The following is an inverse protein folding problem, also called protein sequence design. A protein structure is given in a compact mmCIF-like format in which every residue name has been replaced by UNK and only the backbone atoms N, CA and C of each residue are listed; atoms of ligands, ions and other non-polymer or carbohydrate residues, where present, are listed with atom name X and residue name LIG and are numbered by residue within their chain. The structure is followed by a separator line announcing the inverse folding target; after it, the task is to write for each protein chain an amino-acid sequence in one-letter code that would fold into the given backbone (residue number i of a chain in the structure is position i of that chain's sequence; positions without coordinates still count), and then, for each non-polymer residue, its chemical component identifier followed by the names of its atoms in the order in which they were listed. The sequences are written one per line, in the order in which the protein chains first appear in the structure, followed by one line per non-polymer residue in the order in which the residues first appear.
data_IF_366154324055
#
_entry.id   IF_366154324055
#
_cell.length_a   1.000
_cell.length_b   1.000
_cell.length_c   1.000
_cell.angle_alpha   90.00
_cell.angle_beta   90.00
_cell.angle_gamma   90.00
#
_symmetry.space_group_name_H-M   'P 1'
#
loop_
_entity.id
_entity.type
_entity.pdbx_description
1 polymer ?
#
# COMPACT_ATOMS: atom_id res chain seq x y z
N UNK A 1 -16.70 -24.71 8.43
CA UNK A 1 -16.00 -25.35 8.65
C UNK A 1 -14.47 -23.99 8.71
N UNK A 2 -14.79 -22.98 8.17
CA UNK A 2 -13.67 -21.64 8.76
C UNK A 2 -13.81 -21.73 10.35
N UNK A 3 -14.35 -22.06 11.16
CA UNK A 3 -15.21 -21.58 12.51
C UNK A 3 -13.88 -22.63 13.05
N UNK A 4 -13.85 -24.01 12.85
CA UNK A 4 -13.25 -25.10 13.64
C UNK A 4 -12.20 -24.61 13.17
N UNK A 5 -11.39 -24.16 12.58
CA UNK A 5 -10.25 -23.97 12.30
C UNK A 5 -9.91 -22.94 13.00
N UNK A 6 -10.40 -21.64 13.33
CA UNK A 6 -9.93 -20.41 14.08
C UNK A 6 -10.01 -20.77 15.70
N UNK A 7 -10.99 -21.55 15.75
CA UNK A 7 -11.17 -22.20 17.13
C UNK A 7 -9.60 -23.27 17.75
N UNK A 8 -9.39 -23.90 17.14
CA UNK A 8 -8.72 -25.04 17.54
C UNK A 8 -6.94 -24.80 16.88
N UNK A 9 -7.14 -23.68 16.13
CA UNK A 9 -5.29 -23.70 15.92
C UNK A 9 -5.21 -22.23 16.29
N UNK A 10 -5.95 -21.09 16.26
CA UNK A 10 -5.82 -19.89 16.49
C UNK A 10 -6.32 -19.40 17.78
N UNK A 11 -7.37 -19.84 18.43
CA UNK A 11 -7.63 -19.81 19.84
C UNK A 11 -8.86 -18.57 19.83
N UNK A 12 -9.64 -18.45 18.44
CA UNK A 12 -10.02 -17.25 18.47
C UNK A 12 -11.28 -17.19 18.01
N UNK A 13 -12.26 -17.90 18.11
CA UNK A 13 -13.46 -17.97 17.23
C UNK A 13 -13.94 -16.34 16.88
N UNK A 14 -14.55 -16.38 15.85
CA UNK A 14 -15.19 -14.96 14.38
C UNK A 14 -13.62 -14.68 14.19
N UNK A 15 -12.90 -15.20 13.67
CA UNK A 15 -11.29 -14.35 13.07
C UNK A 15 -12.20 -13.72 11.41
N UNK A 16 -13.09 -14.48 10.98
CA UNK A 16 -13.21 -14.48 9.64
C UNK A 16 -14.83 -13.85 9.26
N UNK A 17 -15.00 -13.23 10.51
CA UNK A 17 -16.75 -12.45 10.27
C UNK A 17 -16.72 -11.12 10.18
N UNK A 18 -15.71 -10.52 10.35
CA UNK A 18 -15.37 -9.25 10.29
C UNK A 18 -14.81 -8.58 8.72
N UNK A 19 -16.06 -7.86 8.03
CA UNK A 19 -15.77 -6.77 6.53
C UNK A 19 -14.22 -6.82 6.72
N UNK A 20 -13.62 -6.58 7.43
CA UNK A 20 -12.42 -6.21 7.13
C UNK A 20 -10.99 -7.40 7.03
N UNK A 21 -11.23 -8.29 7.10
CA UNK A 21 -10.32 -9.84 6.47
C UNK A 21 -10.08 -9.07 5.37
N UNK A 22 -10.36 -7.87 4.88
CA UNK A 22 -9.30 -8.02 3.09
C UNK A 22 -8.61 -6.66 3.46
N UNK A 23 -8.73 -5.94 4.66
CA UNK A 23 -8.05 -4.55 4.22
C UNK A 23 -6.53 -5.18 4.92
N UNK A 24 -5.45 -5.26 3.94
CA UNK A 24 -4.18 -5.96 4.39
C UNK A 24 -3.50 -4.90 3.79
N UNK A 25 -3.58 -3.72 3.64
CA UNK A 25 -2.64 -2.74 2.96
C UNK A 25 -3.04 -1.24 2.24
N UNK A 26 -2.55 -0.64 3.16
CA UNK A 26 -2.94 0.49 3.03
C UNK A 26 -1.60 1.68 1.97
N UNK A 27 -2.61 2.61 1.62
CA UNK A 27 -1.25 3.87 1.08
C UNK A 27 -1.32 5.11 2.29
N UNK A 28 -1.99 5.27 2.69
CA UNK A 28 -1.95 6.65 3.35
C UNK A 28 -0.43 6.85 4.20
N UNK A 29 0.19 6.25 4.54
CA UNK A 29 1.40 7.37 4.92
C UNK A 29 2.04 7.42 3.61
N UNK A 30 1.83 7.17 2.43
CA UNK A 30 2.10 7.90 1.07
C UNK A 30 1.51 9.04 0.64
N UNK A 31 -0.32 9.38 0.57
CA UNK A 31 -0.81 9.93 0.96
C UNK A 31 -0.39 11.55 1.26
N UNK A 32 -0.32 11.10 3.28
CA UNK A 32 -0.10 12.35 4.26
C UNK A 32 1.55 12.74 3.75
N UNK A 33 2.64 11.81 3.48
CA UNK A 33 3.69 12.80 3.63
C UNK A 33 3.51 13.25 1.39
N UNK A 34 2.79 12.79 1.04
CA UNK A 34 1.85 13.37 -0.72
C UNK A 34 3.79 13.16 -1.34
N UNK A 35 3.81 14.09 -2.00
CA UNK A 35 5.31 14.11 -2.93
C UNK A 35 6.80 13.79 -3.17
N UNK A 36 7.04 14.06 -1.54
CA UNK A 36 8.02 14.06 -0.62
C UNK A 36 8.18 12.76 0.40
N UNK A 37 7.22 12.07 -0.07
CA UNK A 37 6.94 10.14 0.64
C UNK A 37 8.53 9.40 -0.04
N UNK A 38 9.22 8.71 0.60
CA UNK A 38 10.37 7.79 0.68
C UNK A 38 10.51 6.82 1.72
N UNK A 39 10.49 5.81 1.27
CA UNK A 39 11.00 4.86 2.25
C UNK A 39 12.41 4.47 3.05
N UNK A 40 11.88 4.00 3.92
CA UNK A 40 12.89 3.77 5.13
C UNK A 40 13.30 2.39 4.46
N UNK A 41 14.77 2.16 4.39
CA UNK A 41 15.19 1.10 4.00
C UNK A 41 16.70 0.78 4.52
N UNK A 42 17.27 1.97 5.50
CA UNK A 42 18.02 1.91 6.23
C UNK A 42 18.61 0.46 6.81
N UNK A 43 17.60 -0.29 7.32
CA UNK A 43 17.83 -1.20 8.09
C UNK A 43 18.11 -2.75 7.61
N UNK A 44 17.97 -2.66 6.16
CA UNK A 44 18.57 -3.31 5.40
C UNK A 44 19.19 -3.14 4.29
N UNK A 45 20.60 -3.34 4.61
CA UNK A 45 21.65 -3.20 3.87
C UNK A 45 21.73 -3.90 2.52
N UNK A 46 20.58 -5.08 1.84
CA UNK A 46 20.98 -5.64 1.16
C UNK A 46 20.20 -4.38 -0.03
N UNK A 47 19.47 -3.54 0.61
CA UNK A 47 18.68 -2.85 -0.36
C UNK A 47 19.10 -1.52 -1.04
N UNK A 48 19.44 -1.77 -2.03
CA UNK A 48 20.43 -0.08 -3.06
C UNK A 48 19.67 1.04 -3.12
N UNK A 49 18.32 0.79 -3.26
CA UNK A 49 17.97 1.69 -4.05
C UNK A 49 16.11 1.15 -3.99
N UNK A 50 14.82 2.30 -3.39
CA UNK A 50 13.91 2.29 -4.25
C UNK A 50 13.20 3.30 -5.18
N UNK A 51 12.74 3.00 -5.69
CA UNK A 51 12.13 4.47 -6.61
C UNK A 51 10.41 3.88 -7.00
N UNK A 52 9.73 5.27 -6.75
CA UNK A 52 8.27 5.08 -6.73
C UNK A 52 8.18 5.53 -8.43
N UNK A 53 7.65 4.27 -9.01
CA UNK A 53 7.81 4.51 -10.76
C UNK A 53 6.58 4.62 -11.48
N UNK A 54 5.35 4.40 -10.31
CA UNK A 54 4.14 4.59 -11.03
C UNK A 54 3.39 5.14 -9.46
N UNK A 55 2.21 5.96 -9.86
CA UNK A 55 1.05 6.00 -8.69
C UNK A 55 -0.34 6.66 -9.60
N UNK A 56 -1.53 6.01 -9.07
CA UNK A 56 -2.67 6.09 -9.31
C UNK A 56 -3.25 6.80 -8.24
N UNK A 57 -4.14 8.21 -8.35
CA UNK A 57 -4.77 8.71 -8.01
C UNK A 57 -6.39 8.80 -8.14
N UNK A 58 -7.44 8.57 -6.75
CA UNK A 58 -8.48 8.21 -7.47
C UNK A 58 -9.20 9.13 -6.94
N UNK A 59 -10.08 10.16 -7.79
CA UNK A 59 -11.46 10.87 -7.35
C UNK A 59 -12.11 9.92 -7.03
N UNK A 60 -13.12 10.15 -5.70
CA UNK A 60 -14.50 9.46 -5.40
C UNK A 60 -15.07 10.92 -5.51
N UNK A 61 -17.16 10.66 -5.58
CA UNK A 61 -18.20 11.87 -5.18
C UNK A 61 -18.57 11.01 -4.40
N UNK A 62 -18.82 11.99 -3.56
CA UNK A 62 -20.33 11.13 -3.04
C UNK A 62 -21.83 12.09 -3.48
N UNK A 63 -22.35 10.62 -3.62
CA UNK A 63 -23.96 10.94 -3.89
C UNK A 63 -24.72 11.94 -2.94
N UNK A 64 -25.28 13.10 -3.39
CA UNK A 64 -25.65 13.79 -1.95
C UNK A 64 -27.07 13.63 -1.51
N UNK A 65 -27.57 12.09 -2.68
CA UNK A 65 -29.09 12.36 -2.37
C UNK A 65 -28.95 10.65 -1.62
N UNK A 66 -28.09 9.58 -2.40
CA UNK A 66 -27.95 8.24 -1.66
C UNK A 66 -27.17 8.43 -0.88
N UNK A 67 -26.06 9.15 -0.57
CA UNK A 67 -24.67 8.97 0.13
C UNK A 67 -24.08 8.12 -0.52
N UNK A 68 -24.11 7.37 -1.78
CA UNK A 68 -23.29 6.10 -2.69
C UNK A 68 -21.83 6.96 -2.88
N UNK A 69 -20.80 6.40 -2.27
CA UNK A 69 -19.32 7.09 -3.02
C UNK A 69 -18.99 6.17 -4.38
N UNK A 70 -18.65 6.76 -5.38
CA UNK A 70 -18.39 6.58 -6.41
C UNK A 70 -17.09 6.50 -6.92
N UNK A 71 -16.15 6.10 -7.83
CA UNK A 71 -14.97 6.60 -8.58
C UNK A 71 -15.73 7.26 -9.82
N UNK A 72 -14.98 8.24 -9.57
CA UNK A 72 -15.44 9.41 -10.61
C UNK A 72 -14.26 9.14 -11.77
N UNK A 73 -12.87 9.35 -11.54
CA UNK A 73 -12.00 9.34 -12.58
C UNK A 73 -10.49 8.87 -11.52
N UNK A 74 -9.91 8.15 -12.92
CA UNK A 74 -8.38 8.05 -11.99
C UNK A 74 -7.66 8.55 -12.88
N UNK A 75 -6.56 9.48 -11.99
CA UNK A 75 -5.20 10.10 -12.58
C UNK A 75 -3.67 9.22 -12.44
N UNK A 76 -3.09 8.57 -13.64
CA UNK A 76 -2.08 7.83 -13.65
C UNK A 76 -1.06 8.43 -13.90
N UNK A 77 0.22 8.44 -13.03
CA UNK A 77 1.20 8.93 -13.38
C UNK A 77 2.56 7.78 -13.22
N UNK A 78 3.63 7.78 -14.15
CA UNK A 78 4.15 6.81 -14.38
C UNK A 78 5.67 7.57 -14.58
N UNK A 79 6.91 7.55 -14.09
CA UNK A 79 7.86 7.61 -14.35
C UNK A 79 9.32 6.14 -13.88
N UNK A 80 10.27 5.86 -14.55
CA UNK A 80 11.35 5.27 -14.58
C UNK A 80 12.22 5.62 -13.71
N UNK A 81 12.55 7.12 -13.15
CA UNK A 81 13.04 7.44 -12.87
C UNK A 81 12.94 7.81 -10.89
N UNK A 82 11.40 7.36 -10.45
CA UNK A 82 11.49 7.34 -9.72
C UNK A 82 10.38 8.67 -8.95
N UNK A 83 9.76 9.73 -9.63
CA UNK A 83 9.13 10.59 -9.44
C UNK A 83 7.94 10.87 -9.85
N UNK A 84 7.33 9.60 -9.85
CA UNK A 84 6.18 9.35 -10.24
C UNK A 84 5.08 10.23 -9.28
N UNK A 85 5.23 10.44 -7.74
CA UNK A 85 4.45 11.04 -6.95
C UNK A 85 4.57 12.63 -7.53
N UNK A 86 5.62 12.83 -7.92
CA UNK A 86 6.00 14.67 -7.71
C UNK A 86 4.96 14.88 -9.12
N UNK A 87 4.75 13.87 -9.76
CA UNK A 87 3.64 14.51 -11.36
C UNK A 87 2.51 14.58 -10.28
N UNK A 88 1.99 14.89 -9.60
CA UNK A 88 0.62 15.29 -8.67
C UNK A 88 0.85 17.00 -8.01
N UNK A 89 2.51 17.13 -7.54
CA UNK A 89 2.27 18.51 -7.43
C UNK A 89 2.25 19.63 -8.67
N UNK A 90 0.99 20.65 -8.46
CA UNK A 90 0.87 21.25 -9.19
C UNK A 90 -0.30 21.08 -9.99
N UNK A 91 -1.29 19.86 -9.73
CA UNK A 91 -1.85 19.14 -10.45
C UNK A 91 -3.51 19.33 -9.61
N UNK A 92 -4.31 19.14 -9.86
CA UNK A 92 -5.81 19.30 -9.35
C UNK A 92 -5.86 18.33 -8.20
N UNK A 93 -4.76 17.17 -8.45
CA UNK A 93 -5.29 16.12 -6.86
C UNK A 93 -4.90 16.52 -5.23
N UNK A 94 -5.52 16.61 -4.73
CA UNK A 94 -5.46 16.58 -3.15
C UNK A 94 -5.74 15.68 -2.39
N UNK A 95 -4.42 15.08 -1.88
CA UNK A 95 -4.89 14.26 -0.90
C UNK A 95 -5.88 13.97 0.36
N UNK A 96 -6.60 13.30 0.55
CA UNK A 96 -7.51 13.41 2.34
C UNK A 96 -8.76 13.96 2.06
N UNK A 97 -8.86 14.59 0.97
CA UNK A 97 -10.13 15.05 0.00
C UNK A 97 -11.30 13.93 -0.70
N UNK A 98 -11.23 14.14 -2.15
CA UNK A 98 -12.08 13.21 -2.51
C UNK A 98 -10.92 12.42 -3.24
N UNK A 99 -9.54 12.61 -3.09
CA UNK A 99 -8.71 12.30 -3.49
C UNK A 99 -8.21 10.92 -2.91
N UNK A 100 -8.04 10.11 -3.40
CA UNK A 100 -6.87 8.78 -2.58
C UNK A 100 -6.13 8.38 -3.44
N UNK A 101 -4.82 7.72 -2.95
CA UNK A 101 -4.34 6.94 -3.87
C UNK A 101 -4.40 5.68 -3.63
N UNK A 102 -4.92 5.55 -4.81
CA UNK A 102 -5.52 4.25 -5.34
C UNK A 102 -4.51 3.40 -5.41
N UNK A 103 -3.34 3.47 -6.23
CA UNK A 103 -2.67 2.28 -6.03
C UNK A 103 -1.02 3.10 -6.40
N UNK A 104 0.15 2.22 -6.22
CA UNK A 104 1.51 3.02 -5.94
C UNK A 104 2.57 1.26 -6.80
N UNK A 105 3.23 2.25 -7.52
CA UNK A 105 4.01 0.90 -8.00
C UNK A 105 5.64 1.51 -7.97
N UNK A 106 6.82 0.56 -7.16
CA UNK A 106 7.82 0.60 -7.09
C UNK A 106 9.09 -0.19 -7.08
N UNK A 107 10.25 -0.07 -7.75
CA UNK A 107 11.25 -0.87 -8.11
C UNK A 107 11.93 -0.80 -6.55
N UNK A 108 12.53 -1.94 -6.07
CA UNK A 108 13.24 -2.22 -5.06
C UNK A 108 14.52 -2.40 -5.94
N UNK A 109 15.53 -2.39 -5.75
CA UNK A 109 16.88 -2.87 -6.36
C UNK A 109 17.84 -3.15 -5.33
N UNK A 110 18.26 -4.46 -5.26
CA UNK A 110 19.04 -5.38 -4.47
C UNK A 110 20.72 -5.26 -5.29
N UNK A 111 21.51 -5.46 -3.56
CA UNK A 111 22.79 -5.37 -3.71
C UNK A 111 23.30 -6.99 -3.81
N UNK A 112 23.75 -7.67 -5.09
CA UNK A 112 24.19 -8.78 -4.95
C UNK A 112 25.75 -8.76 -5.76
N UNK A 113 26.09 -10.19 -5.51
CA UNK A 113 27.32 -10.22 -6.22
C UNK A 113 27.47 -10.60 -7.75
N UNK A 114 26.40 -10.90 -7.78
CA UNK A 114 26.09 -10.54 -9.77
C UNK A 114 26.50 -9.17 -10.44
N UNK A 115 26.86 -9.26 -11.10
CA UNK A 115 27.08 -8.52 -12.40
C UNK A 115 26.14 -7.05 -12.51
N UNK A 116 24.73 -7.71 -12.60
CA UNK A 116 23.65 -7.16 -12.70
C UNK A 116 22.59 -6.97 -11.60
N UNK A 117 22.41 -6.29 -10.74
CA UNK A 117 21.42 -5.90 -9.16
C UNK A 117 20.21 -6.33 -9.56
N UNK A 118 19.85 -7.02 -8.41
CA UNK A 118 18.70 -7.41 -9.07
C UNK A 118 17.02 -6.54 -8.63
N UNK A 119 16.78 -6.47 -9.76
CA UNK A 119 15.42 -5.41 -9.49
C UNK A 119 13.99 -6.30 -9.52
N UNK A 120 13.39 -5.87 -7.87
CA UNK A 120 12.21 -6.27 -7.65
C UNK A 120 11.05 -5.22 -8.29
N UNK A 121 10.15 -5.55 -8.92
CA UNK A 121 9.35 -4.19 -9.27
C UNK A 121 7.78 -4.72 -8.39
N UNK A 122 7.48 -3.89 -7.35
CA UNK A 122 6.46 -4.08 -6.18
C UNK A 122 4.59 -2.89 -6.92
N UNK A 123 4.03 -4.23 -6.71
CA UNK A 123 2.64 -3.09 -6.66
C UNK A 123 1.39 -3.06 -5.56
N UNK A 124 1.05 -2.08 -5.15
CA UNK A 124 0.52 -1.95 -3.63
C UNK A 124 -0.67 -1.46 -4.16
N UNK A 125 -1.89 -2.21 -4.48
CA UNK A 125 -3.24 -1.36 -4.34
C UNK A 125 -4.12 -1.94 -2.97
N UNK A 126 -4.32 -1.19 -2.47
CA UNK A 126 -5.69 -1.44 -1.18
C UNK A 126 -6.64 -1.65 -1.74
N UNK A 127 -7.70 -2.41 -0.81
CA UNK A 127 -7.62 -2.80 0.54
C UNK A 127 -6.76 -4.29 0.29
N UNK A 128 -6.53 -4.91 -0.71
CA UNK A 128 -5.60 -6.22 -0.60
C UNK A 128 -4.25 -6.39 -1.24
N UNK A 129 -4.23 -6.12 -2.05
CA UNK A 129 -3.19 -6.19 -3.12
C UNK A 129 -1.66 -5.94 -3.26
N UNK A 130 -0.55 -6.90 -2.76
CA UNK A 130 0.11 -6.83 -2.79
C UNK A 130 1.11 -7.74 -3.61
N UNK A 131 1.27 -7.19 -5.02
CA UNK A 131 1.82 -8.02 -6.13
C UNK A 131 3.05 -7.94 -6.26
N UNK A 132 3.67 -9.01 -6.73
CA UNK A 132 5.27 -8.75 -7.47
C UNK A 132 5.75 -10.30 -7.75
N UNK A 133 6.63 -10.48 -8.72
CA UNK A 133 7.21 -11.64 -8.98
C UNK A 133 7.87 -12.82 -8.19
N UNK A 134 7.70 -13.72 -7.76
CA UNK A 134 8.23 -14.64 -6.98
C UNK A 134 9.86 -14.09 -6.96
N UNK A 135 10.48 -14.71 -5.60
CA UNK A 135 12.01 -14.31 -5.38
C UNK A 135 12.62 -14.84 -4.04
N UNK A 136 14.04 -14.40 -4.59
CA UNK A 136 14.30 -14.63 -2.78
C UNK A 136 14.32 -13.59 -1.93
N UNK A 137 14.11 -12.23 -2.62
CA UNK A 137 13.64 -10.93 -1.14
C UNK A 137 12.53 -11.14 -1.11
N UNK A 138 11.87 -12.47 -1.24
CA UNK A 138 9.87 -11.89 -1.04
C UNK A 138 10.08 -11.59 0.61
N UNK A 139 10.95 -11.77 2.00
CA UNK A 139 10.80 -11.80 3.00
C UNK A 139 11.04 -10.26 3.64
N UNK A 140 12.10 -9.46 2.46
CA UNK A 140 12.44 -8.67 2.68
C UNK A 140 11.88 -7.44 1.92
N UNK A 141 10.89 -7.71 0.64
CA UNK A 141 9.89 -7.28 0.51
C UNK A 141 8.67 -6.83 1.31
N UNK A 142 8.40 -7.81 2.23
CA UNK A 142 7.29 -7.65 3.25
C UNK A 142 7.43 -6.95 4.60
N UNK A 143 8.90 -7.31 4.92
CA UNK A 143 9.61 -6.46 5.95
C UNK A 143 9.35 -5.31 5.51
N UNK A 144 9.73 -4.49 4.40
CA UNK A 144 9.58 -3.19 3.86
C UNK A 144 8.13 -2.36 3.90
N UNK A 145 7.14 -3.10 3.20
CA UNK A 145 5.96 -2.83 3.46
C UNK A 145 5.53 -2.61 4.65
N UNK A 146 6.01 -3.91 5.52
CA UNK A 146 5.68 -3.50 7.58
C UNK A 146 5.87 -2.39 7.96
N UNK A 147 7.21 -1.77 7.65
CA UNK A 147 7.88 -0.89 8.29
C UNK A 147 8.09 0.33 7.61
N UNK A 148 6.77 0.76 6.58
CA UNK A 148 6.92 1.63 5.97
C UNK A 148 5.33 2.19 6.65
N UNK A 149 4.51 1.35 7.27
CA UNK A 149 2.96 1.71 7.44
C UNK A 149 2.41 1.25 6.53
N UNK A 150 2.65 0.72 5.11
CA UNK A 150 1.92 0.20 4.47
C UNK A 150 0.76 -0.98 4.51
N UNK A 151 1.28 -2.08 5.61
CA UNK A 151 0.50 -3.13 5.82
C UNK A 151 -0.34 -2.27 6.91
N UNK A 152 -1.77 -2.69 7.06
CA UNK A 152 -2.69 -2.43 8.48
C UNK A 152 -2.32 -3.84 9.43
N UNK A 153 -1.76 -3.11 10.07
CA UNK A 153 -1.90 -4.19 11.63
C UNK A 153 -3.51 -3.34 12.53
N UNK A 154 -3.72 -5.03 12.77
CA UNK A 154 -5.37 -4.66 13.54
C UNK A 154 -5.27 -4.18 14.25
N UNK A 155 -4.32 -3.85 15.55
CA UNK A 155 -4.15 -2.38 16.12
C UNK A 155 -5.00 -1.36 15.85
N UNK A 156 -4.85 -0.58 14.68
CA UNK A 156 -5.20 0.73 14.32
C UNK A 156 -7.34 0.27 14.05
N UNK A 157 -8.00 -1.13 13.50
CA UNK A 157 -9.13 -0.97 13.38
C UNK A 157 -9.72 -0.93 14.31
N UNK A 158 -9.16 -1.52 16.14
CA UNK A 158 -10.06 -1.52 17.00
C UNK A 158 -10.03 0.37 17.81
N UNK A 159 -9.21 1.12 17.52
CA UNK A 159 -9.26 2.57 17.78
C UNK A 159 -10.29 3.16 16.95
N UNK A 160 -11.15 2.70 16.08
CA UNK A 160 -12.02 3.40 15.42
C UNK A 160 -13.03 3.24 16.13
N UNK A 161 -13.79 1.82 15.95
CA UNK A 161 -14.48 1.18 16.78
C UNK A 161 -14.71 1.79 18.03
N UNK A 162 -14.04 1.93 19.13
CA UNK A 162 -14.06 2.18 20.26
C UNK A 162 -14.35 4.13 20.40
N UNK A 163 -14.32 4.98 18.97
CA UNK A 163 -14.99 6.20 18.96
C UNK A 163 -16.39 6.52 18.30
N UNK A 164 -16.96 5.61 18.15
CA UNK A 164 -18.48 5.71 17.98
C UNK A 164 -19.42 5.18 19.39
#
# INVERSE_FOLDING_TARGET
MADLFAEHILGRPGFFSGSDARDLYTLDPVSRAGPTFAFDHAYDDRIAQIRIVGAAADLYEQDKETGEVRLVRTWVSKDGSGAALRHFEGSEVRFGEAWRLGEMTFRVTFRTEATRPAQVTVRVKPPGTLAFRRTRFERAIHDLIARNGLEKTQDAVLAVDAAE
#
